data_IF_464497326643
#
_entry.id   IF_464497326643
#
_cell.length_a   1.000
_cell.length_b   1.000
_cell.length_c   1.000
_cell.angle_alpha   90.00
_cell.angle_beta   90.00
_cell.angle_gamma   90.00
#
_symmetry.space_group_name_H-M   'P 1'
#
loop_
_entity.id
_entity.type
_entity.pdbx_description
1 polymer ?
#
# COMPACT_ATOMS: atom_id res chain seq x y z
N UNK A 1 -3.57 -20.05 -9.73
CA UNK A 1 -3.45 -20.57 -8.36
C UNK A 1 -2.24 -21.37 -8.64
N UNK A 2 -1.90 -22.40 -9.52
CA UNK A 2 -1.08 -23.63 -9.91
C UNK A 2 -0.03 -22.92 -10.40
N UNK A 3 0.19 -21.83 -11.31
CA UNK A 3 1.27 -20.87 -11.65
C UNK A 3 1.89 -20.29 -10.52
N UNK A 4 1.04 -19.67 -9.46
CA UNK A 4 1.86 -19.01 -8.54
C UNK A 4 2.39 -20.08 -7.64
N UNK A 5 1.52 -21.22 -7.67
CA UNK A 5 2.33 -22.24 -6.44
C UNK A 5 3.81 -22.94 -7.22
N UNK A 6 3.83 -22.68 -8.51
CA UNK A 6 5.29 -22.93 -8.73
C UNK A 6 6.49 -21.95 -9.30
N UNK A 7 5.65 -20.79 -9.04
CA UNK A 7 6.97 -19.90 -8.63
C UNK A 7 7.30 -19.81 -7.56
N UNK A 8 6.34 -19.77 -6.74
CA UNK A 8 6.76 -19.84 -5.07
C UNK A 8 7.63 -20.96 -4.73
N UNK A 9 7.49 -22.10 -5.46
CA UNK A 9 8.51 -23.52 -5.05
C UNK A 9 9.75 -23.61 -5.70
N UNK A 10 9.85 -22.75 -7.03
CA UNK A 10 11.19 -22.18 -7.69
C UNK A 10 11.41 -21.11 -7.09
N UNK A 11 11.04 -19.74 -5.93
CA UNK A 11 12.03 -19.01 -5.48
C UNK A 11 11.80 -20.10 -4.32
N UNK A 12 11.67 -21.27 -3.32
CA UNK A 12 11.67 -21.65 -2.05
C UNK A 12 13.14 -22.11 -2.55
N UNK A 13 13.14 -22.65 -4.01
CA UNK A 13 14.48 -23.53 -3.88
C UNK A 13 15.56 -23.30 -4.29
N UNK A 14 15.32 -22.14 -4.83
CA UNK A 14 16.82 -21.13 -5.42
C UNK A 14 17.04 -20.30 -4.42
N UNK A 15 16.22 -19.79 -3.43
CA UNK A 15 17.02 -18.41 -2.30
C UNK A 15 16.87 -19.14 -0.70
N UNK A 16 15.64 -20.14 -1.01
CA UNK A 16 15.09 -20.41 0.42
C UNK A 16 16.68 -20.99 1.43
N UNK A 17 17.65 -21.53 1.12
CA UNK A 17 18.95 -21.53 1.48
C UNK A 17 20.11 -20.33 1.61
N UNK A 18 19.91 -19.34 1.66
CA UNK A 18 20.79 -18.22 1.22
C UNK A 18 20.38 -17.33 2.78
N UNK A 19 21.48 -16.73 3.30
CA UNK A 19 20.98 -16.19 4.51
C UNK A 19 22.36 -14.71 4.61
N UNK A 20 21.51 -13.48 4.61
CA UNK A 20 22.32 -12.19 4.64
C UNK A 20 22.12 -11.80 5.75
N UNK A 21 23.77 -11.86 6.44
CA UNK A 21 23.86 -11.27 7.75
C UNK A 21 22.69 -12.18 8.80
N UNK A 22 22.36 -13.35 8.74
CA UNK A 22 22.33 -14.30 9.51
C UNK A 22 20.71 -14.55 9.38
N UNK A 23 20.44 -13.69 9.00
CA UNK A 23 18.60 -13.95 8.35
C UNK A 23 18.67 -14.27 6.99
N UNK A 24 17.49 -14.90 6.99
CA UNK A 24 16.90 -15.51 4.99
C UNK A 24 16.65 -14.26 4.52
N UNK A 25 17.23 -14.35 3.10
CA UNK A 25 17.00 -13.08 2.16
C UNK A 25 15.91 -13.01 1.74
N UNK A 26 14.83 -14.04 1.72
CA UNK A 26 13.25 -13.51 1.05
C UNK A 26 12.86 -12.82 2.63
N UNK A 27 12.73 -12.94 3.45
CA UNK A 27 12.07 -11.47 4.43
C UNK A 27 12.60 -10.16 4.01
N UNK A 28 13.98 -10.32 4.31
CA UNK A 28 14.24 -9.08 3.94
C UNK A 28 14.17 -8.18 2.77
N UNK A 29 14.24 -9.18 1.25
CA UNK A 29 13.94 -8.74 -0.07
C UNK A 29 12.53 -8.50 0.24
N UNK A 30 11.54 -9.18 0.75
CA UNK A 30 10.45 -8.52 0.96
C UNK A 30 9.99 -7.14 1.69
N UNK A 31 10.62 -7.40 3.22
CA UNK A 31 10.18 -5.88 3.90
C UNK A 31 11.24 -4.63 2.83
N UNK A 32 12.62 -4.92 2.17
CA UNK A 32 12.58 -3.77 1.67
C UNK A 32 11.85 -3.58 0.09
N UNK A 33 11.00 -4.13 -0.19
CA UNK A 33 10.07 -4.10 -1.15
C UNK A 33 9.09 -3.41 -0.56
N UNK A 34 8.55 -3.35 1.04
CA UNK A 34 7.48 -2.40 1.40
C UNK A 34 8.23 -1.67 2.08
N UNK A 35 9.20 -1.03 2.17
CA UNK A 35 10.51 0.27 2.04
C UNK A 35 10.26 1.11 0.85
N UNK A 36 10.09 0.68 -0.09
CA UNK A 36 9.71 0.79 -1.59
C UNK A 36 7.88 1.30 -1.44
N UNK A 37 7.66 0.23 -1.23
CA UNK A 37 5.69 0.48 -0.97
C UNK A 37 5.95 1.75 -0.34
N UNK A 38 6.22 2.35 0.44
CA UNK A 38 5.88 2.77 1.69
C UNK A 38 6.11 4.41 1.48
N UNK A 39 7.13 5.06 0.48
CA UNK A 39 7.89 5.89 -0.38
C UNK A 39 6.94 5.98 -1.25
N UNK A 40 6.68 4.96 -2.07
CA UNK A 40 5.80 5.63 -3.48
C UNK A 40 4.56 5.58 -3.13
N UNK A 41 3.80 4.89 -1.92
CA UNK A 41 2.08 5.32 -0.86
C UNK A 41 2.24 6.37 -0.22
N UNK A 42 3.32 7.18 0.01
CA UNK A 42 3.52 7.94 1.16
C UNK A 42 2.93 7.58 2.17
N UNK A 43 3.16 6.38 2.65
CA UNK A 43 3.12 6.19 4.18
C UNK A 43 4.21 6.66 4.79
N UNK A 44 3.33 6.94 6.83
CA UNK A 44 4.28 6.72 7.26
C UNK A 44 6.04 6.30 7.10
N UNK A 45 7.59 6.78 7.68
CA UNK A 45 7.14 8.11 7.62
C UNK A 45 7.57 9.31 6.30
N UNK A 46 7.16 8.74 5.34
CA UNK A 46 7.64 9.21 3.62
C UNK A 46 6.35 10.00 3.48
N UNK A 47 5.50 10.19 3.92
CA UNK A 47 4.78 11.21 3.78
C UNK A 47 4.43 12.47 3.32
N UNK A 48 5.66 13.15 3.36
CA UNK A 48 5.80 14.24 3.55
C UNK A 48 5.63 15.24 2.35
N UNK A 49 6.05 14.55 0.87
CA UNK A 49 5.70 14.79 -0.34
C UNK A 49 4.38 14.74 -1.03
N UNK A 50 3.78 14.10 -0.22
CA UNK A 50 2.28 13.96 -1.08
C UNK A 50 1.68 15.61 -1.23
N UNK A 51 1.67 16.21 -0.05
CA UNK A 51 0.62 17.24 -0.04
C UNK A 51 1.71 18.32 -0.43
N UNK A 52 3.07 18.44 -0.72
CA UNK A 52 3.89 19.12 -1.62
C UNK A 52 3.75 19.18 -3.24
N UNK A 53 3.50 18.04 -3.40
CA UNK A 53 2.86 17.80 -4.85
C UNK A 53 1.80 18.60 -4.92
N UNK A 54 0.51 19.13 -4.40
CA UNK A 54 -0.46 20.02 -4.60
C UNK A 54 -0.26 21.33 -4.99
N UNK A 55 0.95 21.76 -5.32
CA UNK A 55 1.82 22.82 -5.88
C UNK A 55 1.75 22.66 -6.88
N UNK A 56 1.07 21.87 -7.62
CA UNK A 56 0.90 21.20 -9.45
C UNK A 56 -1.01 21.90 -9.90
N UNK A 57 -0.70 21.30 -11.16
CA UNK A 57 -1.79 21.58 -12.08
C UNK A 57 -2.44 20.75 -11.87
N UNK A 58 -4.10 20.80 -11.56
CA UNK A 58 -4.95 19.76 -11.01
C UNK A 58 -4.96 18.72 -11.45
N UNK A 59 -4.93 18.68 -12.91
CA UNK A 59 -5.58 17.49 -13.79
C UNK A 59 -3.96 16.50 -13.41
N UNK A 60 -3.11 17.14 -12.71
CA UNK A 60 -1.58 16.38 -12.62
C UNK A 60 -1.75 15.95 -11.34
N UNK A 61 -2.50 16.47 -10.11
CA UNK A 61 -2.49 16.20 -8.81
C UNK A 61 -3.96 15.27 -8.88
N UNK A 62 -4.50 15.15 -9.48
CA UNK A 62 -5.73 14.30 -10.07
C UNK A 62 -5.46 12.66 -9.92
N UNK A 63 -4.16 12.95 -11.19
CA UNK A 63 -3.96 11.53 -11.55
C UNK A 63 -2.75 10.76 -10.91
N UNK A 64 -2.31 11.46 -9.97
CA UNK A 64 -1.32 10.98 -8.84
C UNK A 64 -2.15 10.78 -8.13
N UNK A 65 -2.84 11.07 -7.21
CA UNK A 65 -3.53 10.85 -5.99
C UNK A 65 -4.56 9.55 -6.23
N UNK A 66 -5.34 9.65 -7.76
CA UNK A 66 -6.40 8.70 -7.62
C UNK A 66 -6.13 7.04 -7.86
N UNK A 67 -5.61 7.74 -9.54
CA UNK A 67 -5.13 6.49 -10.47
C UNK A 67 -3.83 5.98 -10.73
N UNK A 68 -2.77 6.68 -10.26
CA UNK A 68 -1.61 5.86 -10.81
C UNK A 68 0.10 5.88 -9.81
N UNK A 69 -0.10 7.05 -9.45
CA UNK A 69 1.46 6.80 -8.66
C UNK A 69 1.71 6.05 -7.27
N UNK A 70 0.46 6.81 -6.48
CA UNK A 70 0.13 6.20 -4.87
C UNK A 70 -0.86 4.87 -4.72
N UNK A 71 -1.50 4.88 -5.82
CA UNK A 71 -2.05 3.20 -6.24
C UNK A 71 -1.54 2.35 -6.04
N UNK A 72 -0.02 2.71 -6.68
CA UNK A 72 0.84 1.66 -7.40
C UNK A 72 1.75 0.61 -6.72
N UNK A 73 2.09 1.03 -5.31
CA UNK A 73 2.86 0.80 -4.42
C UNK A 73 1.36 -0.64 -3.19
N UNK A 74 0.14 0.18 -3.39
CA UNK A 74 -0.97 -1.14 -3.17
C UNK A 74 -1.16 -2.44 -4.33
N UNK A 75 -0.85 -2.12 -5.72
CA UNK A 75 -1.34 -2.78 -6.03
C UNK A 75 0.05 -4.07 -6.44
N UNK A 76 1.17 -3.35 -6.05
CA UNK A 76 2.45 -4.24 -6.02
C UNK A 76 2.55 -4.79 -4.72
N UNK A 77 2.18 -4.44 -3.82
CA UNK A 77 1.87 -5.53 -2.71
C UNK A 77 0.75 -6.32 -3.22
N UNK A 78 -0.48 -6.42 -3.33
CA UNK A 78 -1.24 -7.62 -4.00
C UNK A 78 -0.68 -7.97 -4.87
N UNK A 79 0.31 -7.55 -6.04
CA UNK A 79 0.67 -9.04 -6.99
C UNK A 79 1.58 -9.50 -6.16
N UNK A 80 2.73 -9.17 -5.33
CA UNK A 80 3.34 -10.14 -4.52
C UNK A 80 2.39 -10.50 -3.19
N UNK A 81 1.31 -11.03 -3.29
CA UNK A 81 0.92 -10.93 -1.83
C UNK A 81 0.79 -13.02 -1.77
N UNK A 82 1.00 -13.37 -2.61
CA UNK A 82 1.06 -15.15 -2.44
C UNK A 82 2.97 -15.02 -1.71
N UNK A 83 3.41 -14.23 -2.03
CA UNK A 83 4.91 -14.48 -1.25
C UNK A 83 5.16 -13.96 -0.02
N UNK A 84 4.60 -12.47 0.45
CA UNK A 84 4.32 -12.35 1.50
C UNK A 84 3.45 -13.13 2.42
N UNK A 85 2.34 -14.12 2.09
CA UNK A 85 1.74 -14.23 3.25
C UNK A 85 2.52 -16.01 3.35
N UNK A 86 3.06 -16.69 2.01
CA UNK A 86 3.96 -17.93 2.48
C UNK A 86 5.58 -17.51 2.93
N UNK A 87 6.00 -16.90 2.43
CA UNK A 87 7.38 -17.32 2.92
C UNK A 87 7.82 -15.81 3.80
N UNK A 88 6.88 -14.74 4.15
CA UNK A 88 7.11 -13.66 4.79
C UNK A 88 5.93 -12.97 5.94
N UNK A 89 5.60 -14.26 6.73
CA UNK A 89 3.83 -13.43 7.01
C UNK A 89 4.04 -12.62 8.50
N UNK A 90 5.45 -12.44 9.38
CA UNK A 90 5.61 -11.13 9.65
C UNK A 90 5.85 -9.93 9.41
N UNK A 91 6.17 -9.29 7.88
CA UNK A 91 6.27 -8.62 6.84
C UNK A 91 4.67 -8.22 6.66
N UNK A 92 3.70 -9.21 7.04
CA UNK A 92 2.41 -8.63 6.73
C UNK A 92 1.72 -7.87 7.73
N UNK A 93 2.52 -8.90 8.80
CA UNK A 93 1.82 -7.97 10.22
C UNK A 93 2.50 -6.36 10.53
N UNK A 94 3.86 -6.36 9.96
CA UNK A 94 4.31 -5.04 10.27
C UNK A 94 3.66 -4.18 9.00
N UNK A 95 3.50 -4.61 7.69
CA UNK A 95 2.23 -3.82 6.90
C UNK A 95 0.84 -3.66 7.61
N UNK A 96 0.67 -4.09 8.41
CA UNK A 96 -0.76 -3.91 9.12
C UNK A 96 -0.58 -3.06 10.13
N UNK A 97 0.45 -2.93 10.61
CA UNK A 97 0.78 -2.15 11.61
C UNK A 97 1.18 -0.40 11.29
N UNK A 98 1.68 -0.53 10.18
CA UNK A 98 2.24 0.86 10.11
C UNK A 98 1.02 1.22 9.25
N UNK A 99 0.13 0.49 8.43
CA UNK A 99 -1.28 0.83 7.80
C UNK A 99 -2.08 2.00 8.54
N UNK A 100 -1.95 0.89 9.67
CA UNK A 100 -3.39 1.05 10.79
C UNK A 100 -2.79 2.63 11.49
N UNK A 101 -1.66 2.58 11.85
CA UNK A 101 -0.98 4.16 12.18
C UNK A 101 -1.34 5.10 11.54
N UNK A 102 -0.56 5.13 10.04
CA UNK A 102 -0.76 5.48 9.01
C UNK A 102 -1.64 6.15 8.96
N UNK A 103 -2.95 5.61 8.71
CA UNK A 103 -4.47 5.50 8.52
C UNK A 103 -5.28 6.39 9.41
N UNK A 104 -4.68 6.18 10.50
CA UNK A 104 -5.06 7.71 11.82
C UNK A 104 -4.70 8.56 11.53
N UNK A 105 -3.56 8.65 11.86
CA UNK A 105 -2.44 9.46 11.72
C UNK A 105 -2.74 10.99 10.33
N UNK A 106 -2.95 9.97 8.89
CA UNK A 106 -2.95 10.85 8.27
C UNK A 106 -4.49 11.73 8.39
N UNK A 107 -5.66 10.62 8.73
CA UNK A 107 -6.69 11.19 9.18
C UNK A 107 -6.85 12.11 9.84
N UNK A 108 -6.33 12.30 11.09
CA UNK A 108 -5.73 13.55 11.43
C UNK A 108 -5.47 14.50 11.43
N UNK A 109 -4.30 14.42 10.71
CA UNK A 109 -4.25 15.27 10.23
C UNK A 109 -4.91 16.36 8.67
N UNK A 110 -5.51 15.08 8.05
CA UNK A 110 -6.89 16.08 6.93
C UNK A 110 -7.77 16.95 7.91
N UNK A 111 -8.37 16.71 9.33
CA UNK A 111 -9.08 17.52 10.04
C UNK A 111 -8.57 18.87 10.23
N UNK A 112 -7.07 18.86 10.15
CA UNK A 112 -6.51 19.83 10.75
C UNK A 112 -6.08 21.06 9.54
N UNK A 113 -6.25 20.75 8.09
CA UNK A 113 -6.10 21.23 6.54
C UNK A 113 -6.84 22.20 6.26
N UNK A 114 -6.37 24.00 5.70
CA UNK A 114 -7.63 24.32 5.14
C UNK A 114 -7.38 24.75 3.82
N UNK A 115 -6.46 24.01 3.38
CA UNK A 115 -6.76 23.98 2.07
C UNK A 115 -7.57 22.66 1.76
N UNK A 116 -8.04 22.64 0.75
CA UNK A 116 -9.10 21.83 0.41
C UNK A 116 -8.24 20.32 -0.94
N UNK A 117 -7.34 20.90 -0.91
CA UNK A 117 -6.38 19.94 -1.99
C UNK A 117 -5.80 19.08 -0.84
N UNK A 118 -4.98 19.51 -0.11
CA UNK A 118 -4.21 19.28 1.23
C UNK A 118 -5.07 18.34 1.66
N UNK A 119 -6.59 18.53 2.09
CA UNK A 119 -7.74 17.61 2.74
C UNK A 119 -7.67 16.72 1.52
N UNK A 120 -7.92 16.46 0.60
CA UNK A 120 -7.95 15.38 -0.51
C UNK A 120 -6.65 14.61 -0.61
N UNK A 121 -5.72 14.84 -0.39
CA UNK A 121 -3.85 14.52 -0.19
C UNK A 121 -3.66 13.79 1.25
N UNK A 122 -4.30 14.24 2.31
CA UNK A 122 -4.06 13.80 3.16
C UNK A 122 -5.01 12.21 3.71
N UNK A 123 -6.80 12.44 3.17
CA UNK A 123 -7.52 11.79 2.94
C UNK A 123 -6.84 10.07 1.89
N UNK A 124 -6.32 11.00 0.63
CA UNK A 124 -5.56 9.74 0.08
C UNK A 124 -4.72 8.89 0.64
N UNK A 125 -3.94 9.50 1.60
CA UNK A 125 -2.85 8.64 2.70
C UNK A 125 -3.35 7.47 3.21
N UNK A 126 -4.78 8.06 3.66
CA UNK A 126 -5.53 7.49 4.94
C UNK A 126 -6.27 6.08 4.02
N UNK A 127 -6.83 6.47 2.95
CA UNK A 127 -7.50 5.43 2.65
C UNK A 127 -6.31 4.39 1.84
N UNK A 128 -5.23 5.14 1.60
CA UNK A 128 -4.73 3.49 0.88
C UNK A 128 -3.98 3.02 1.96
N UNK A 129 -3.81 3.60 3.32
CA UNK A 129 -3.12 2.55 4.36
C UNK A 129 -4.61 1.92 4.55
N UNK A 130 -5.31 2.39 4.96
CA UNK A 130 -6.04 1.80 5.19
C UNK A 130 -6.76 0.23 4.28
N UNK A 131 -6.42 0.53 2.90
CA UNK A 131 -6.08 -0.63 1.82
C UNK A 131 -4.90 -1.79 2.34
N UNK A 132 -4.00 -1.23 2.30
CA UNK A 132 -3.03 -1.60 2.83
C UNK A 132 -3.12 -2.84 4.50
N UNK A 133 -3.93 -2.10 5.34
CA UNK A 133 -4.20 -2.97 6.68
C UNK A 133 -5.03 -4.01 6.09
N UNK A 134 -5.93 -3.84 4.95
CA UNK A 134 -7.00 -4.94 4.62
C UNK A 134 -6.22 -5.85 3.65
N UNK A 135 -5.08 -6.08 3.17
CA UNK A 135 -4.42 -6.99 2.37
C UNK A 135 -3.48 -7.39 3.79
N UNK A 136 -3.08 -7.12 4.63
CA UNK A 136 -2.38 -7.50 5.42
C UNK A 136 -3.11 -8.61 6.75
N UNK A 137 -4.47 -8.29 6.79
CA UNK A 137 -5.02 -8.74 7.78
C UNK A 137 -5.60 -9.84 7.06
N UNK A 138 -5.88 -10.26 5.49
CA UNK A 138 -6.27 -11.58 4.60
C UNK A 138 -5.14 -11.93 4.93
N UNK A 139 -3.87 -12.24 5.07
CA UNK A 139 -3.19 -13.10 5.21
C UNK A 139 -3.29 -14.56 6.64
N UNK A 140 -4.07 -13.88 7.90
CA UNK A 140 -4.45 -14.37 8.49
C UNK A 140 -5.43 -15.13 9.72
N UNK A 141 -6.70 -14.92 8.65
CA UNK A 141 -8.00 -15.08 8.53
C UNK A 141 -8.04 -16.44 7.90
N UNK A 142 -9.22 -17.51 8.52
CA UNK A 142 -10.08 -18.80 7.94
C UNK A 142 -10.99 -18.23 7.12
N UNK A 143 -10.97 -17.11 6.70
CA UNK A 143 -11.41 -16.35 4.96
C UNK A 143 -10.54 -16.23 4.19
N UNK A 144 -9.93 -16.87 3.35
CA UNK A 144 -8.87 -16.33 2.30
C UNK A 144 -9.25 -15.49 1.53
N UNK A 145 -8.49 -14.82 1.27
CA UNK A 145 -8.65 -13.73 0.29
C UNK A 145 -10.02 -12.69 0.22
N UNK A 146 -11.16 -12.54 1.98
CA UNK A 146 -11.82 -11.52 1.77
C UNK A 146 -11.42 -10.21 1.61
N UNK A 147 -10.13 -10.08 2.44
CA UNK A 147 -9.31 -8.55 3.02
C UNK A 147 -8.40 -8.56 1.44
N UNK A 148 -8.29 -9.17 0.53
CA UNK A 148 -7.60 -9.16 -0.51
C UNK A 148 -8.79 -8.46 -1.74
N UNK A 149 -9.53 -9.02 -1.43
CA UNK A 149 -10.85 -8.95 -2.70
C UNK A 149 -11.46 -7.30 -2.15
N UNK A 150 -11.78 -7.51 -1.14
CA UNK A 150 -12.12 -5.86 -0.69
C UNK A 150 -11.28 -4.80 -0.48
N UNK A 151 -9.74 -4.93 -1.00
CA UNK A 151 -8.43 -4.15 -0.84
C UNK A 151 -8.87 -3.56 -2.30
N UNK A 152 -8.90 -4.71 -2.87
CA UNK A 152 -9.16 -4.49 -4.64
C UNK A 152 -9.98 -3.83 -5.14
N UNK A 153 -11.75 -3.97 -4.52
CA UNK A 153 -12.72 -3.21 -5.03
C UNK A 153 -12.57 -1.95 -4.37
N UNK A 154 -11.92 -1.70 -3.68
CA UNK A 154 -11.82 -0.20 -2.72
C UNK A 154 -10.95 0.87 -3.36
N UNK A 155 -9.32 -0.14 -3.78
CA UNK A 155 -8.75 0.41 -4.97
C UNK A 155 -9.50 1.20 -6.29
N UNK A 156 -10.63 0.37 -6.21
CA UNK A 156 -10.92 0.37 -7.63
C UNK A 156 -12.17 1.68 -7.53
N UNK A 157 -12.84 1.80 -6.68
CA UNK A 157 -13.90 2.80 -5.78
C UNK A 157 -13.05 3.92 -5.74
N UNK A 158 -11.79 3.79 -5.07
CA UNK A 158 -11.56 4.86 -4.47
C UNK A 158 -10.45 6.17 -5.46
N UNK A 159 -10.17 5.24 -6.90
CA UNK A 159 -9.53 5.65 -7.97
C UNK A 159 -10.83 6.63 -9.12
N UNK A 160 -12.01 6.11 -8.59
CA UNK A 160 -12.81 6.88 -9.64
C UNK A 160 -13.74 8.14 -8.78
N UNK A 161 -13.92 7.93 -7.40
CA UNK A 161 -14.21 8.77 -6.41
C UNK A 161 -13.34 10.29 -6.57
N UNK A 162 -12.04 9.85 -5.90
CA UNK A 162 -11.03 11.11 -5.80
C UNK A 162 -10.33 11.50 -7.07
N UNK A 163 -10.50 10.88 -8.73
CA UNK A 163 -10.44 11.89 -9.69
C UNK A 163 -11.51 12.82 -9.84
N UNK A 164 -12.41 12.04 -9.38
CA UNK A 164 -13.96 13.33 -9.89
C UNK A 164 -13.66 14.39 -8.56
N UNK A 165 -13.25 14.08 -6.92
CA UNK A 165 -13.49 15.07 -6.07
C UNK A 165 -11.82 16.25 -6.45
N UNK A 166 -10.71 15.44 -6.71
CA UNK A 166 -9.77 16.12 -7.63
C UNK A 166 -10.01 17.52 -8.51
N UNK A 167 -10.55 16.95 -9.58
CA UNK A 167 -11.40 17.79 -10.84
C UNK A 167 -12.22 18.86 -9.81
N UNK A 168 -13.26 18.68 -8.99
CA UNK A 168 -14.12 19.49 -8.64
C UNK A 168 -13.34 20.33 -7.72
N UNK A 169 -12.22 20.24 -7.04
CA UNK A 169 -11.64 21.00 -5.93
C UNK A 169 -10.43 22.16 -6.83
N UNK A 170 -10.15 22.33 -8.10
CA UNK A 170 -9.92 22.88 -8.87
C UNK A 170 -9.95 23.15 -10.10
#
# INVERSE_FOLDING_TARGET
TEVTNNHVAIVQSTVGGVTLCGCSVMPVAVCLTFLGVAGKSAMFPFHIWLPDAMEGPTPASALIHAATMVVAGVYLVARLFPIYVFEAPQVLEIITYIGAFTSLFAAVIACTQTDIKRVLAFSTISQIAYMLVSLGVSGYGAEEGLGYTASMWHLFTHAMFKATLFLAAG
#
